data_IF_229272285247
#
_entry.id   IF_229272285247
#
_cell.length_a   1.000
_cell.length_b   1.000
_cell.length_c   1.000
_cell.angle_alpha   90.00
_cell.angle_beta   90.00
_cell.angle_gamma   90.00
#
_symmetry.space_group_name_H-M   'P 1'
#
loop_
_entity.id
_entity.type
_entity.pdbx_description
1 polymer ?
#
# COMPACT_ATOMS: atom_id res chain seq x y z
N UNK A 1 18.65 7.80 -0.46
CA UNK A 1 17.83 7.86 -0.01
C UNK A 1 17.55 6.61 1.10
N UNK A 2 18.06 6.51 2.34
CA UNK A 2 17.85 5.35 3.24
C UNK A 2 16.38 4.59 3.15
N UNK A 3 16.33 3.61 2.50
CA UNK A 3 15.70 2.36 2.38
C UNK A 3 15.18 2.03 4.17
N UNK A 4 14.23 2.16 4.48
CA UNK A 4 14.02 1.75 5.88
C UNK A 4 13.96 0.44 6.23
N UNK A 5 14.00 -0.58 6.60
CA UNK A 5 13.73 -1.51 6.56
C UNK A 5 12.29 -1.84 6.91
N UNK A 6 11.42 -1.44 6.12
CA UNK A 6 10.07 -1.67 6.78
C UNK A 6 9.10 -2.76 7.08
N UNK A 7 9.83 -4.10 6.38
CA UNK A 7 9.77 -5.15 6.23
C UNK A 7 10.37 -6.37 7.22
N UNK A 8 9.67 -7.27 7.59
CA UNK A 8 10.10 -8.25 8.46
C UNK A 8 10.91 -9.17 7.57
N UNK A 9 10.67 -9.69 6.53
CA UNK A 9 11.46 -10.51 5.13
C UNK A 9 11.42 -10.00 3.87
N UNK A 10 12.02 -10.06 3.42
CA UNK A 10 11.64 -10.40 1.80
C UNK A 10 10.66 -10.91 0.66
N UNK A 11 9.80 -11.75 1.60
CA UNK A 11 8.84 -12.11 0.92
C UNK A 11 7.49 -10.93 1.37
N UNK A 12 7.60 -10.48 2.46
CA UNK A 12 6.42 -9.11 2.79
C UNK A 12 6.53 -8.25 1.72
N UNK A 13 8.50 -7.84 1.23
CA UNK A 13 8.39 -6.55 0.60
C UNK A 13 8.08 -7.02 -0.70
N UNK A 14 8.29 -8.25 -1.22
CA UNK A 14 7.72 -8.61 -2.32
C UNK A 14 6.52 -8.85 -2.68
N UNK A 15 5.32 -8.44 -1.57
CA UNK A 15 4.27 -9.07 -1.41
C UNK A 15 3.68 -7.34 -1.76
N UNK A 16 4.35 -6.31 -0.54
CA UNK A 16 4.12 -5.29 -0.42
C UNK A 16 4.28 -4.27 -2.04
N UNK A 17 5.32 -4.82 -2.54
CA UNK A 17 5.92 -4.15 -3.86
C UNK A 17 4.98 -4.46 -5.19
N UNK A 18 4.66 -5.88 -4.94
CA UNK A 18 3.43 -6.08 -6.60
C UNK A 18 2.14 -5.71 -6.09
N UNK A 19 1.73 -5.40 -4.77
CA UNK A 19 0.56 -4.84 -4.62
C UNK A 19 0.98 -3.02 -4.77
N UNK A 20 1.98 -2.67 -4.77
CA UNK A 20 1.92 -0.90 -5.08
C UNK A 20 2.29 -0.93 -6.81
N UNK A 21 2.98 -2.20 -7.88
CA UNK A 21 3.24 -1.91 -8.75
C UNK A 21 1.52 -2.18 -9.65
N UNK A 22 0.69 -3.01 -8.94
CA UNK A 22 -0.74 -3.48 -9.56
C UNK A 22 -1.25 -2.29 -9.46
N UNK A 23 -1.43 -1.54 -8.00
CA UNK A 23 -2.23 -0.71 -7.91
C UNK A 23 -2.02 0.43 -9.29
N UNK A 24 -0.53 0.60 -8.89
CA UNK A 24 -0.45 1.71 -9.96
C UNK A 24 -0.85 1.80 -11.28
N UNK A 25 -0.53 0.52 -12.11
CA UNK A 25 -1.72 0.01 -13.58
C UNK A 25 -2.88 -0.02 -13.12
N UNK A 26 -3.66 -0.27 -11.87
CA UNK A 26 -4.58 -0.33 -11.95
C UNK A 26 -5.52 0.88 -12.01
N UNK A 27 -4.70 1.96 -11.75
CA UNK A 27 -5.32 3.25 -11.22
C UNK A 27 -4.39 4.50 -12.43
N UNK A 28 -3.82 3.73 -13.06
CA UNK A 28 -3.30 4.93 -14.08
C UNK A 28 -2.46 5.86 -13.56
N UNK A 29 -1.54 5.42 -12.26
CA UNK A 29 -1.00 6.51 -11.37
C UNK A 29 0.35 6.31 -11.43
N UNK A 30 1.12 7.47 -11.06
CA UNK A 30 2.70 6.34 -11.02
C UNK A 30 3.28 5.64 -9.76
N UNK A 31 4.40 4.90 -9.95
CA UNK A 31 4.35 3.98 -8.84
C UNK A 31 5.29 5.01 -7.23
N UNK A 32 5.83 6.01 -7.54
CA UNK A 32 6.07 6.68 -6.80
C UNK A 32 5.00 7.49 -5.94
N UNK A 33 4.37 8.17 -6.40
CA UNK A 33 2.99 8.50 -5.88
C UNK A 33 2.15 7.71 -5.10
N UNK A 34 1.95 6.29 -6.24
CA UNK A 34 1.27 4.88 -5.02
C UNK A 34 1.89 4.66 -4.20
N UNK A 35 3.29 5.05 -4.06
CA UNK A 35 4.28 3.97 -3.13
C UNK A 35 4.15 5.30 -1.97
N UNK A 36 4.00 6.19 -2.00
CA UNK A 36 3.96 7.56 -0.73
C UNK A 36 2.54 7.17 -0.40
N UNK A 37 1.56 7.26 -0.96
CA UNK A 37 0.40 6.95 -0.26
C UNK A 37 0.18 5.67 0.63
N UNK A 38 0.81 4.32 -0.45
CA UNK A 38 0.69 2.89 0.39
C UNK A 38 1.45 3.03 0.98
N UNK A 39 2.71 3.72 1.56
CA UNK A 39 3.71 3.34 2.88
C UNK A 39 3.05 4.52 4.32
N UNK A 40 2.21 5.71 3.70
CA UNK A 40 1.62 5.75 4.75
C UNK A 40 0.75 5.28 5.63
N UNK A 41 -0.22 4.40 4.88
CA UNK A 41 -1.29 4.27 5.08
C UNK A 41 -0.90 2.40 5.77
N UNK A 42 0.34 1.97 5.20
CA UNK A 42 0.67 0.62 5.32
C UNK A 42 1.30 1.61 6.87
N UNK A 43 2.18 2.13 7.32
CA UNK A 43 2.25 2.97 8.30
C UNK A 43 1.73 2.79 9.76
N UNK A 44 0.70 3.62 9.15
CA UNK A 44 -0.47 3.26 10.09
C UNK A 44 -1.57 2.32 10.61
N UNK A 45 -1.66 1.67 9.58
CA UNK A 45 -2.37 0.00 9.79
C UNK A 45 -1.44 -0.66 10.38
N UNK A 46 0.12 -1.04 10.38
CA UNK A 46 1.03 -1.92 11.05
C UNK A 46 1.19 -1.77 12.49
N UNK A 47 0.62 -0.22 13.02
CA UNK A 47 1.02 0.28 14.38
C UNK A 47 -0.19 -0.73 15.10
N UNK A 48 -1.53 -1.00 14.79
CA UNK A 48 -2.76 -1.62 15.10
C UNK A 48 -2.69 -2.95 14.76
N UNK A 49 -2.05 -3.52 13.91
CA UNK A 49 -2.51 -4.64 13.46
C UNK A 49 -1.54 -5.90 14.23
N UNK A 50 -2.57 -6.62 14.60
CA UNK A 50 -1.70 -7.87 14.88
C UNK A 50 -1.77 -8.81 14.20
N UNK A 51 -2.13 -9.08 12.97
CA UNK A 51 -1.84 -9.79 12.02
C UNK A 51 -1.57 -9.10 10.98
N UNK A 52 -0.22 -9.51 10.50
CA UNK A 52 0.44 -8.56 9.45
C UNK A 52 0.20 -9.11 7.79
N UNK A 53 0.30 -10.42 7.58
CA UNK A 53 0.35 -10.76 6.39
C UNK A 53 -1.00 -10.36 5.54
N UNK A 54 -1.95 -9.95 6.23
CA UNK A 54 -3.33 -9.22 5.41
C UNK A 54 -3.05 -7.32 5.18
N UNK A 55 -1.82 -7.05 5.39
CA UNK A 55 -1.60 -5.59 5.63
C UNK A 55 -1.71 -5.35 4.37
N UNK A 56 -0.86 -6.18 3.21
CA UNK A 56 -0.60 -6.10 1.29
C UNK A 56 -2.41 -5.39 1.28
N UNK A 57 -2.81 -6.52 1.97
CA UNK A 57 -4.84 -5.90 0.84
C UNK A 57 -5.08 -4.84 1.57
N UNK A 58 -4.92 -4.83 2.58
CA UNK A 58 -6.25 -3.58 3.60
C UNK A 58 -5.21 -2.36 3.33
N UNK A 59 -4.16 -2.12 2.69
CA UNK A 59 -3.84 -0.83 2.03
C UNK A 59 -3.86 -0.90 1.25
N UNK A 60 -3.94 -1.84 0.07
CA UNK A 60 -4.33 -1.49 -1.16
C UNK A 60 -6.02 -1.28 -1.29
N UNK A 61 -6.85 -1.85 -0.57
CA UNK A 61 -7.94 -1.46 -0.56
C UNK A 61 -8.49 0.21 -0.24
N UNK A 62 -7.47 0.23 0.77
CA UNK A 62 -7.47 1.72 1.35
C UNK A 62 -6.77 2.72 0.54
N UNK A 63 -6.04 2.39 -0.26
CA UNK A 63 -5.85 3.07 -1.48
C UNK A 63 -6.35 3.44 -2.50
N UNK A 64 -7.20 2.25 -2.87
CA UNK A 64 -8.40 2.38 -4.08
C UNK A 64 -9.61 3.43 -3.37
N UNK A 65 -9.73 3.00 -2.35
CA UNK A 65 -11.14 3.52 -1.54
C UNK A 65 -10.77 5.57 -1.33
N UNK A 66 -9.88 5.46 -1.58
CA UNK A 66 -9.50 7.11 -1.17
C UNK A 66 -8.97 7.95 -2.95
N UNK A 67 -8.67 6.98 -3.54
CA UNK A 67 -8.18 7.41 -4.81
C UNK A 67 -9.36 7.23 -6.02
N UNK A 68 -10.45 6.45 -5.17
CA UNK A 68 -11.67 6.74 -5.91
C UNK A 68 -12.73 7.89 -5.81
N UNK A 69 -12.94 8.42 -7.16
CA UNK A 69 -14.09 9.92 -6.86
C UNK A 69 -15.07 8.85 -6.24
N UNK A 70 -15.71 10.12 -5.55
CA UNK A 70 -16.65 10.14 -4.12
C UNK A 70 -17.75 10.20 -6.03
N UNK A 71 -18.29 9.05 -6.11
CA UNK A 71 -19.77 9.14 -6.89
C UNK A 71 -20.29 10.00 -6.07
N UNK A 72 -20.81 11.16 -6.58
CA UNK A 72 -22.21 12.32 -6.29
C UNK A 72 -22.90 10.88 -6.46
N UNK A 73 -23.81 10.66 -4.84
CA UNK A 73 -25.07 9.79 -4.68
C UNK A 73 -26.01 11.20 -4.91
#
# INVERSE_FOLDING_TARGET
MAMVKYYEDDKEQARHFSAKQRLARELRIPLEEIGALYERILKELRKQARIKEFLSILVSRRVRDLLRPKKAA
#
